data_IF_379354627940
#
_entry.id   IF_379354627940
#
_cell.length_a   1.000
_cell.length_b   1.000
_cell.length_c   1.000
_cell.angle_alpha   90.00
_cell.angle_beta   90.00
_cell.angle_gamma   90.00
#
_symmetry.space_group_name_H-M   'P 1'
#
loop_
_entity.id
_entity.type
_entity.pdbx_description
1 polymer ?
#
# COMPACT_ATOMS: atom_id res chain seq x y z
N UNK A 1 1.81 16.41 15.23
CA UNK A 1 2.95 15.45 15.74
C UNK A 1 4.10 15.67 14.60
N UNK A 2 4.03 16.26 13.01
CA UNK A 2 4.89 16.81 12.75
C UNK A 2 5.29 18.68 13.30
N UNK A 3 4.13 19.25 12.89
CA UNK A 3 4.21 20.26 13.95
C UNK A 3 5.01 20.99 15.17
N UNK A 4 4.83 19.55 15.84
CA UNK A 4 5.81 19.81 16.83
C UNK A 4 6.88 19.41 17.26
N UNK A 5 7.86 18.71 15.79
CA UNK A 5 9.10 18.71 15.94
C UNK A 5 9.40 19.78 15.36
N UNK A 6 8.77 20.65 14.36
CA UNK A 6 8.78 21.83 13.90
C UNK A 6 9.21 23.08 14.54
N UNK A 7 8.18 23.32 15.37
CA UNK A 7 8.18 23.98 16.73
C UNK A 7 9.22 24.25 17.66
N UNK A 8 9.77 22.58 17.70
CA UNK A 8 11.08 22.72 18.89
C UNK A 8 12.00 22.82 17.64
N UNK A 9 11.98 23.81 16.34
CA UNK A 9 13.56 24.02 15.99
C UNK A 9 14.01 22.54 14.98
N UNK A 10 13.67 21.64 15.39
CA UNK A 10 14.07 19.99 14.31
C UNK A 10 13.70 20.42 12.72
N UNK A 11 14.60 20.92 12.22
CA UNK A 11 14.64 20.55 10.48
C UNK A 11 14.74 18.82 10.39
N UNK A 12 13.40 18.77 9.74
CA UNK A 12 12.63 17.41 9.10
C UNK A 12 13.35 17.28 7.46
N UNK A 13 13.95 18.11 7.31
CA UNK A 13 13.99 18.28 5.60
C UNK A 13 12.75 17.80 4.65
N UNK A 14 11.73 18.37 4.94
CA UNK A 14 10.22 17.58 3.95
C UNK A 14 10.60 18.49 2.92
N UNK A 15 11.73 19.31 2.44
CA UNK A 15 11.61 19.29 1.19
C UNK A 15 12.41 18.78 0.12
N UNK A 16 13.36 17.79 1.09
CA UNK A 16 13.96 16.68 0.10
C UNK A 16 13.23 15.52 -0.05
N UNK A 17 13.29 14.53 -0.58
CA UNK A 17 13.33 13.50 -1.05
C UNK A 17 13.80 12.02 0.37
N UNK A 18 13.36 10.94 0.38
CA UNK A 18 14.02 10.41 1.34
C UNK A 18 15.09 9.10 1.00
N UNK A 19 15.92 8.97 1.41
CA UNK A 19 16.62 7.99 0.49
C UNK A 19 16.36 6.67 -0.16
N UNK A 20 16.96 6.56 -0.95
CA UNK A 20 17.20 5.41 -2.09
C UNK A 20 16.41 4.10 -1.21
N UNK A 21 16.72 3.64 -0.20
CA UNK A 21 16.52 2.31 0.51
C UNK A 21 14.83 2.53 1.13
N UNK A 22 14.43 3.87 1.35
CA UNK A 22 13.09 4.01 1.85
C UNK A 22 12.10 4.38 0.79
N UNK A 23 12.55 4.69 -0.36
CA UNK A 23 11.55 4.88 -1.34
C UNK A 23 11.18 3.14 -2.06
N UNK A 24 12.35 2.58 -2.09
CA UNK A 24 11.86 1.14 -2.52
C UNK A 24 11.07 0.38 -1.34
N UNK A 25 11.19 0.14 -0.32
CA UNK A 25 10.51 -0.31 1.09
C UNK A 25 9.12 0.40 0.73
N UNK A 26 8.83 1.81 0.53
CA UNK A 26 7.82 2.35 0.34
C UNK A 26 6.86 1.46 -0.62
N UNK A 27 7.25 2.00 -1.59
CA UNK A 27 6.70 1.21 -3.01
C UNK A 27 6.86 -0.15 -2.89
N UNK A 28 7.68 -1.11 -2.09
CA UNK A 28 6.97 -2.60 -1.87
C UNK A 28 6.35 -2.77 -1.17
N UNK A 29 5.43 -2.22 0.00
CA UNK A 29 4.48 -1.65 0.82
C UNK A 29 2.98 -2.13 -0.24
N UNK A 30 3.29 -0.87 -0.93
CA UNK A 30 2.10 -0.55 -1.91
C UNK A 30 1.69 -1.95 -2.97
N UNK A 31 3.42 -2.26 -3.98
CA UNK A 31 2.87 -3.49 -4.19
C UNK A 31 2.33 -4.70 -3.52
N UNK A 32 2.82 -5.10 -2.16
CA UNK A 32 2.34 -5.87 -1.66
C UNK A 32 0.84 -5.85 -0.92
N UNK A 33 0.27 -4.22 -0.99
CA UNK A 33 -0.67 -4.04 -0.26
C UNK A 33 -1.97 -4.51 -1.53
N UNK A 34 -1.69 -4.21 -2.63
CA UNK A 34 -2.88 -4.18 -3.74
C UNK A 34 -2.94 -5.54 -4.20
N UNK A 35 -1.79 -6.46 -3.61
CA UNK A 35 -2.02 -8.14 -4.39
C UNK A 35 -2.81 -8.41 -3.13
N UNK A 36 -2.63 -8.52 -2.18
CA UNK A 36 -3.63 -8.56 -0.98
C UNK A 36 -4.51 -8.17 -1.05
N UNK A 37 -4.96 -6.55 -1.13
CA UNK A 37 -6.41 -6.43 -1.08
C UNK A 37 -7.34 -7.00 -2.63
N UNK A 38 -7.07 -7.00 -3.24
CA UNK A 38 -7.52 -7.98 -4.77
C UNK A 38 -7.85 -9.03 -4.14
N UNK A 39 -7.14 -10.14 -3.64
CA UNK A 39 -6.94 -11.49 -2.42
C UNK A 39 -8.63 -11.10 -1.87
N UNK A 40 -8.22 -10.34 -0.82
CA UNK A 40 -8.94 -10.43 0.36
C UNK A 40 -10.55 -9.92 -0.16
N UNK A 41 -10.02 -8.89 -1.07
CA UNK A 41 -11.86 -8.39 -1.47
C UNK A 41 -12.71 -9.85 -2.32
N UNK A 42 -11.76 -10.19 -2.99
CA UNK A 42 -12.42 -11.54 -3.60
C UNK A 42 -12.79 -12.83 -2.97
N UNK A 43 -12.16 -12.90 -1.65
CA UNK A 43 -12.40 -14.01 -0.23
C UNK A 43 -13.69 -13.27 0.06
N UNK A 44 -13.61 -12.27 0.63
CA UNK A 44 -14.92 -11.65 1.71
C UNK A 44 -15.90 -11.06 0.61
N UNK A 45 -15.93 -11.86 -0.67
CA UNK A 45 -16.93 -11.57 -2.03
C UNK A 45 -17.38 -10.01 -2.06
N UNK A 46 -16.57 -8.67 -2.08
CA UNK A 46 -17.09 -7.94 -2.59
C UNK A 46 -16.79 -7.44 -3.99
N UNK A 47 -16.82 -8.44 -4.99
CA UNK A 47 -16.40 -8.33 -5.99
C UNK A 47 -15.83 -9.94 -6.64
N UNK A 48 -15.82 -10.33 -7.78
CA UNK A 48 -15.73 -12.04 -8.05
C UNK A 48 -13.81 -11.65 -9.21
N UNK A 49 -13.70 -13.11 -9.68
CA UNK A 49 -12.32 -12.89 -10.49
C UNK A 49 -12.65 -12.21 -12.16
N UNK A 50 -13.96 -12.22 -12.28
CA UNK A 50 -14.31 -12.05 -13.55
C UNK A 50 -14.04 -10.42 -13.43
N UNK A 51 -14.72 -9.72 -12.67
CA UNK A 51 -14.78 -8.31 -12.13
C UNK A 51 -12.94 -7.60 -12.42
N UNK A 52 -12.15 -8.22 -12.01
CA UNK A 52 -10.90 -8.04 -11.84
C UNK A 52 -10.31 -8.13 -13.05
N UNK A 53 -10.67 -9.11 -13.87
CA UNK A 53 -9.67 -9.76 -15.58
C UNK A 53 -10.34 -8.79 -16.22
N UNK A 54 -11.64 -8.35 -16.02
CA UNK A 54 -11.93 -7.58 -17.36
C UNK A 54 -11.87 -5.80 -16.92
N UNK A 55 -11.46 -5.69 -15.71
CA UNK A 55 -11.59 -4.33 -15.40
C UNK A 55 -9.93 -3.78 -15.38
N UNK A 56 -9.39 -4.79 -14.88
CA UNK A 56 -7.12 -4.09 -14.78
C UNK A 56 -6.90 -4.46 -16.05
N UNK A 57 -6.40 -3.71 -16.98
CA UNK A 57 -5.60 -3.13 -18.07
C UNK A 57 -4.07 -4.20 -18.22
N UNK A 58 -3.47 -4.30 -16.58
CA UNK A 58 -1.85 -4.97 -16.16
C UNK A 58 -2.75 -6.28 -16.76
N UNK A 59 -4.07 -7.65 -16.60
CA UNK A 59 -4.30 -8.35 -17.04
C UNK A 59 -4.75 -8.75 -18.52
N UNK A 60 -4.47 -7.57 -19.09
CA UNK A 60 -4.85 -7.91 -20.50
C UNK A 60 -3.92 -9.30 -21.36
N UNK A 61 -2.86 -8.92 -21.17
CA UNK A 61 -1.91 -10.11 -21.46
C UNK A 61 -1.62 -10.92 -20.78
N UNK A 62 -2.12 -11.37 -19.38
CA UNK A 62 -2.36 -12.58 -18.45
C UNK A 62 -3.72 -13.66 -18.97
N UNK A 63 -4.95 -12.74 -19.69
CA UNK A 63 -5.91 -13.37 -20.27
C UNK A 63 -5.68 -13.87 -21.44
N UNK A 64 -4.98 -13.57 -22.38
CA UNK A 64 -4.57 -14.02 -23.58
C UNK A 64 -3.64 -15.00 -23.72
N UNK A 65 -2.20 -14.96 -22.30
CA UNK A 65 -1.92 -16.28 -22.53
C UNK A 65 -1.69 -17.47 -21.54
N UNK A 66 -2.73 -17.22 -20.36
CA UNK A 66 -2.68 -18.16 -19.21
C UNK A 66 -4.25 -18.59 -19.02
N UNK A 67 -5.14 -17.85 -19.51
CA UNK A 67 -6.87 -17.98 -18.81
C UNK A 67 -7.47 -18.84 -20.23
N UNK A 68 -6.64 -19.47 -20.93
CA UNK A 68 -7.57 -20.49 -21.34
C UNK A 68 -8.09 -21.37 -20.48
N UNK A 69 -9.77 -21.22 -20.99
CA UNK A 69 -10.63 -22.69 -20.19
C UNK A 69 -10.36 -23.28 -18.83
N UNK A 70 -8.98 -22.99 -18.95
CA UNK A 70 -8.01 -24.41 -17.71
C UNK A 70 -8.60 -24.52 -16.58
N UNK A 71 -9.26 -22.93 -16.41
CA UNK A 71 -9.25 -22.88 -14.74
C UNK A 71 -10.66 -22.68 -14.33
N UNK A 72 -11.76 -22.22 -14.72
CA UNK A 72 -12.88 -21.76 -14.46
C UNK A 72 -13.77 -22.61 -13.39
N UNK A 73 -12.93 -23.68 -12.55
CA UNK A 73 -13.16 -24.41 -11.56
C UNK A 73 -12.24 -24.33 -10.60
N UNK A 74 -11.16 -23.34 -10.52
CA UNK A 74 -10.20 -23.48 -9.39
C UNK A 74 -10.05 -22.14 -8.78
N UNK A 75 -11.22 -20.99 -8.51
CA UNK A 75 -10.91 -19.63 -7.90
C UNK A 75 -9.93 -19.62 -7.29
N UNK A 76 -9.80 -20.25 -6.28
CA UNK A 76 -8.39 -20.01 -5.45
C UNK A 76 -7.27 -19.30 -6.49
N UNK A 77 -6.56 -21.28 -7.00
CA UNK A 77 -5.87 -21.02 -8.35
C UNK A 77 -5.15 -19.51 -8.50
N UNK A 78 -6.57 -19.12 -9.91
CA UNK A 78 -6.40 -18.44 -10.55
C UNK A 78 -6.29 -17.11 -9.35
N UNK A 79 -6.90 -17.15 -8.67
CA UNK A 79 -6.35 -15.63 -7.84
C UNK A 79 -4.66 -15.60 -6.85
N UNK A 80 -4.41 -16.71 -7.04
CA UNK A 80 -3.10 -16.80 -6.86
C UNK A 80 -2.29 -16.34 -7.64
N UNK A 81 -2.23 -16.61 -8.99
CA UNK A 81 -2.00 -16.49 -10.54
C UNK A 81 -1.83 -15.33 -10.84
N UNK A 82 -2.91 -14.38 -10.26
CA UNK A 82 -3.46 -13.02 -10.56
C UNK A 82 -2.28 -12.34 -9.88
N UNK A 83 -2.24 -12.48 -8.56
CA UNK A 83 -1.40 -11.79 -7.72
C UNK A 83 0.21 -11.72 -8.10
N UNK A 84 0.28 -13.42 -8.24
CA UNK A 84 1.66 -13.41 -8.94
C UNK A 84 2.13 -12.59 -9.98
N UNK A 85 0.96 -12.60 -11.11
CA UNK A 85 1.44 -11.88 -12.18
C UNK A 85 1.22 -10.49 -11.94
N UNK A 86 0.48 -9.59 -10.77
CA UNK A 86 0.32 -8.52 -11.03
C UNK A 86 1.90 -7.99 -9.97
N UNK A 87 2.02 -8.58 -9.28
CA UNK A 87 3.62 -8.20 -8.13
C UNK A 87 5.04 -8.53 -9.23
N UNK A 88 4.71 -9.67 -10.07
CA UNK A 88 6.15 -9.45 -11.18
C UNK A 88 6.31 -8.27 -12.04
N UNK A 89 4.70 -8.03 -12.27
CA UNK A 89 4.62 -6.83 -13.67
C UNK A 89 5.07 -5.60 -12.46
N UNK A 90 4.66 -5.21 -11.55
CA UNK A 90 5.30 -3.90 -10.77
C UNK A 90 6.48 -3.95 -10.73
N UNK A 91 7.19 -5.42 -9.80
CA UNK A 91 8.51 -5.81 -9.67
C UNK A 91 10.02 -5.09 -11.39
N UNK A 92 9.39 -6.14 -12.36
CA UNK A 92 9.55 -5.99 -13.30
C UNK A 92 10.31 -4.26 -13.90
N UNK A 93 8.70 -3.19 -13.71
CA UNK A 93 8.79 -1.83 -14.12
C UNK A 93 9.09 -1.07 -13.13
N UNK A 94 9.03 -1.13 -11.77
CA UNK A 94 9.66 -0.20 -10.91
C UNK A 94 11.58 -0.65 -10.92
N UNK A 95 11.86 -2.19 -11.30
CA UNK A 95 13.47 -2.04 -11.47
C UNK A 95 13.86 -1.97 -12.57
N UNK A 96 12.97 -1.58 -13.77
CA UNK A 96 13.56 -1.07 -15.15
C UNK A 96 13.11 0.70 -14.98
N UNK A 97 12.74 0.82 -14.51
CA UNK A 97 12.64 2.57 -14.75
C UNK A 97 13.22 3.47 -13.53
N UNK A 98 13.67 2.61 -12.45
CA UNK A 98 14.54 2.64 -11.43
C UNK A 98 15.96 2.73 -12.21
N UNK A 99 16.61 1.86 -12.85
CA UNK A 99 17.83 2.03 -14.07
C UNK A 99 17.64 3.13 -14.38
N UNK A 100 16.74 3.28 -15.64
CA UNK A 100 16.80 4.47 -16.45
C UNK A 100 16.86 5.47 -15.63
N UNK A 101 16.47 6.29 -14.41
CA UNK A 101 16.42 6.96 -14.16
C UNK A 101 17.92 7.13 -13.16
N UNK A 102 18.46 5.76 -12.63
CA UNK A 102 19.80 5.94 -12.36
C UNK A 102 21.02 6.26 -14.09
N UNK A 103 20.77 5.27 -14.97
CA UNK A 103 21.48 5.99 -15.82
C UNK A 103 21.74 7.27 -16.40
N UNK A 104 19.94 8.45 -16.08
CA UNK A 104 19.23 9.30 -16.65
C UNK A 104 20.36 10.77 -16.08
N UNK A 105 20.05 10.18 -14.71
CA UNK A 105 20.83 11.05 -13.59
C UNK A 105 21.81 10.84 -12.88
N UNK A 106 22.27 9.93 -13.01
CA UNK A 106 23.34 9.07 -12.86
C UNK A 106 24.05 10.02 -10.98
N UNK A 107 23.70 10.10 -10.26
CA UNK A 107 23.74 9.92 -8.54
C UNK A 107 24.65 9.69 -7.95
N UNK A 108 25.78 10.35 -7.59
CA UNK A 108 26.89 9.78 -6.87
C UNK A 108 27.01 9.93 -5.51
N UNK A 109 25.64 10.09 -4.81
CA UNK A 109 25.47 9.97 -2.99
C UNK A 109 24.02 10.37 -2.91
N UNK A 110 24.44 10.28 -1.66
CA UNK A 110 22.83 9.79 -0.79
C UNK A 110 22.30 11.39 -1.15
N UNK A 111 22.97 12.94 -0.86
CA UNK A 111 22.53 13.57 -1.04
C UNK A 111 21.99 14.45 -2.60
N UNK A 112 22.52 13.49 -3.26
CA UNK A 112 21.88 13.50 -4.97
C UNK A 112 20.72 13.38 -4.80
N UNK A 113 20.16 11.90 -4.83
CA UNK A 113 19.20 11.87 -4.60
C UNK A 113 18.01 11.83 -3.96
N UNK A 114 18.61 12.85 -2.58
CA UNK A 114 17.62 13.51 -1.60
C UNK A 114 16.95 14.70 -2.38
N UNK A 115 17.81 15.88 -3.19
CA UNK A 115 18.15 16.98 -3.76
C UNK A 115 17.65 16.54 -5.32
N UNK A 116 17.13 15.16 -5.97
CA UNK A 116 16.20 15.64 -7.27
C UNK A 116 14.84 16.31 -7.14
N UNK A 117 14.40 16.77 -8.19
CA UNK A 117 13.57 16.84 -8.80
C UNK A 117 12.20 15.68 -8.62
N UNK A 118 12.39 15.10 -8.66
CA UNK A 118 11.72 13.51 -8.79
C UNK A 118 12.44 12.39 -7.58
N UNK A 119 11.33 11.51 -7.12
CA UNK A 119 12.33 10.47 -6.36
C UNK A 119 13.00 9.25 -7.64
N UNK A 120 13.90 9.31 -7.02
CA UNK A 120 14.56 8.23 -7.98
C UNK A 120 13.95 6.76 -8.54
N UNK A 121 13.38 6.33 -7.23
CA UNK A 121 12.81 5.37 -7.27
C UNK A 121 11.11 5.31 -7.80
N UNK A 122 10.84 5.22 -8.77
CA UNK A 122 9.63 5.41 -9.39
C UNK A 122 8.88 4.52 -10.30
N UNK A 123 7.14 3.98 -10.47
CA UNK A 123 7.20 3.61 -11.42
C UNK A 123 6.83 3.95 -12.48
N UNK A 124 6.67 3.52 -14.29
CA UNK A 124 6.61 4.00 -15.32
C UNK A 124 5.15 4.51 -15.35
N UNK A 125 5.12 5.91 -15.90
CA UNK A 125 3.54 5.99 -16.44
C UNK A 125 2.82 5.27 -17.02
N UNK A 126 2.83 4.45 -17.60
CA UNK A 126 2.25 3.59 -17.42
C UNK A 126 1.82 2.09 -16.73
N UNK A 127 2.48 2.23 -15.65
CA UNK A 127 2.34 1.21 -14.64
C UNK A 127 1.61 2.18 -13.54
N UNK A 128 1.81 3.59 -13.38
CA UNK A 128 1.62 4.49 -12.34
C UNK A 128 -0.13 4.55 -13.13
N UNK A 129 -0.50 4.26 -14.29
CA UNK A 129 -1.85 4.46 -14.54
C UNK A 129 -2.28 3.11 -14.42
N UNK A 130 -2.10 1.97 -14.21
CA UNK A 130 -2.42 0.39 -13.75
C UNK A 130 -2.62 0.64 -12.45
N UNK A 131 -1.70 1.18 -11.47
CA UNK A 131 -1.81 1.52 -10.19
C UNK A 131 -3.15 2.17 -9.70
N UNK A 132 -3.38 3.54 -10.51
CA UNK A 132 -4.53 4.13 -9.98
C UNK A 132 -5.67 3.44 -10.84
N UNK A 133 -6.11 2.69 -11.65
CA UNK A 133 -6.95 1.92 -12.27
C UNK A 133 -7.44 0.87 -10.58
N UNK A 134 -6.58 -0.12 -10.23
CA UNK A 134 -6.34 -1.00 -9.16
C UNK A 134 -7.26 -0.21 -7.95
N UNK A 135 -6.47 0.71 -7.55
CA UNK A 135 -6.90 1.93 -6.44
C UNK A 135 -8.30 2.42 -6.43
N UNK A 136 -8.72 2.86 -7.87
CA UNK A 136 -9.72 3.29 -7.85
C UNK A 136 -11.11 2.82 -7.99
N UNK A 137 -10.48 1.30 -8.30
CA UNK A 137 -11.43 -0.27 -8.64
C UNK A 137 -11.67 -0.50 -6.92
N UNK A 138 -10.51 -0.53 -5.95
CA UNK A 138 -10.66 -1.44 -4.86
C UNK A 138 -11.47 -0.08 -3.97
N UNK A 139 -10.98 0.97 -3.87
CA UNK A 139 -11.76 2.49 -3.24
C UNK A 139 -13.65 2.07 -3.73
N UNK A 140 -13.85 1.67 -4.53
CA UNK A 140 -15.56 1.79 -4.69
C UNK A 140 -16.20 0.24 -4.60
N UNK A 141 -15.20 -0.88 -4.78
CA UNK A 141 -16.16 -2.06 -4.77
C UNK A 141 -16.01 -2.17 -2.54
N UNK A 142 -14.59 -2.19 -2.16
CA UNK A 142 -14.41 -2.68 -0.96
C UNK A 142 -14.04 -1.62 -0.32
N UNK A 143 -13.44 -0.76 -0.06
CA UNK A 143 -13.15 0.27 1.29
C UNK A 143 -14.23 1.05 1.08
N UNK A 144 -15.28 1.75 0.64
CA UNK A 144 -16.45 2.31 0.70
C UNK A 144 -17.41 1.11 0.91
N UNK A 145 -16.94 -0.10 1.24
CA UNK A 145 -18.45 -1.00 1.04
C UNK A 145 -19.02 -0.59 2.14
N UNK A 146 -20.32 -1.08 2.72
CA UNK A 146 -21.11 -0.70 3.85
C UNK A 146 -20.61 -1.61 4.98
N UNK A 147 -20.27 -2.72 4.82
CA UNK A 147 -19.53 -3.58 5.63
C UNK A 147 -18.48 -2.96 6.16
N UNK A 148 -17.52 -2.88 5.66
CA UNK A 148 -16.00 -2.36 5.92
C UNK A 148 -16.60 -0.60 6.70
N UNK A 149 -17.28 0.16 6.35
CA UNK A 149 -17.87 1.21 7.26
C UNK A 149 -18.33 0.78 8.54
N UNK A 150 -19.19 -0.14 8.69
CA UNK A 150 -19.45 -0.59 9.64
C UNK A 150 -18.38 -1.04 10.98
N UNK A 151 -17.66 -2.08 10.35
CA UNK A 151 -16.68 -2.77 11.16
C UNK A 151 -15.85 -1.24 11.19
N UNK A 152 -15.36 -0.84 11.12
CA UNK A 152 -14.04 0.42 11.06
C UNK A 152 -14.64 1.62 11.88
N UNK A 153 -16.11 1.57 11.94
CA UNK A 153 -16.71 2.87 12.72
C UNK A 153 -16.56 2.02 14.47
N UNK A 154 -17.19 0.52 14.01
CA UNK A 154 -16.99 -0.25 15.46
C UNK A 154 -15.87 -0.35 16.53
N UNK A 155 -14.79 -0.20 15.55
CA UNK A 155 -12.56 -0.62 15.75
C UNK A 155 -12.66 1.08 16.18
N UNK A 156 -13.14 2.27 15.46
CA UNK A 156 -13.11 3.28 16.10
C UNK A 156 -14.17 3.80 17.79
N UNK A 157 -14.89 3.55 17.59
CA UNK A 157 -15.37 3.27 19.04
C UNK A 157 -14.63 2.62 20.23
N UNK A 158 -14.23 0.98 20.30
CA UNK A 158 -13.81 0.52 20.68
C UNK A 158 -12.26 1.14 21.09
N UNK A 159 -11.43 1.69 20.04
CA UNK A 159 -9.91 2.54 20.32
C UNK A 159 -10.06 3.32 21.17
N UNK A 160 -11.40 4.54 20.78
CA UNK A 160 -11.63 5.35 21.79
C UNK A 160 -12.66 5.47 23.16
N UNK A 161 -13.21 4.42 23.26
CA UNK A 161 -13.48 4.10 24.91
C UNK A 161 -12.80 3.49 25.76
N UNK A 162 -12.20 2.46 24.85
CA UNK A 162 -10.36 2.48 25.80
C UNK A 162 -10.15 2.87 26.20
N UNK A 163 -9.63 4.29 25.12
CA UNK A 163 -8.63 4.85 24.95
C UNK A 163 -8.53 6.34 26.39
N UNK A 164 -10.12 6.50 26.48
CA UNK A 164 -11.06 7.55 27.87
C UNK A 164 -10.59 6.78 28.94
N UNK A 165 -11.19 5.21 29.25
CA UNK A 165 -11.27 4.15 30.59
C UNK A 165 -9.71 4.71 30.73
N UNK A 166 -8.58 4.22 30.24
CA UNK A 166 -7.04 3.75 30.41
C UNK A 166 -6.85 5.65 31.18
N UNK A 167 -7.29 6.56 30.44
CA UNK A 167 -7.38 8.12 30.97
C UNK A 167 -7.47 8.34 31.89
N UNK A 168 -8.90 8.07 32.01
CA UNK A 168 -9.42 8.09 33.36
C UNK A 168 -9.20 7.09 34.49
N UNK A 169 -8.80 5.90 34.22
CA UNK A 169 -8.60 5.39 35.58
C UNK A 169 -7.64 4.03 34.83
N UNK A 170 -6.17 5.00 35.39
CA UNK A 170 -5.11 4.54 35.00
C UNK A 170 -4.59 3.20 36.07
N UNK A 171 -4.96 2.77 36.86
CA UNK A 171 -5.34 1.71 37.86
C UNK A 171 -5.40 0.35 37.15
N UNK A 172 -6.13 0.34 35.70
CA UNK A 172 -6.79 -0.49 34.73
C UNK A 172 -5.48 -0.57 33.56
N UNK A 173 -4.22 0.12 33.71
CA UNK A 173 -3.31 -0.50 33.17
C UNK A 173 -2.62 -1.53 33.48
N UNK A 174 -1.75 -2.50 33.11
CA UNK A 174 -0.87 -3.56 33.25
C UNK A 174 0.07 -2.74 33.99
N UNK A 175 0.83 -3.09 35.38
CA UNK A 175 1.58 -2.78 35.88
C UNK A 175 3.11 -2.17 35.70
N UNK A 176 3.47 -2.55 34.18
CA UNK A 176 4.44 -2.20 33.87
C UNK A 176 4.17 -0.91 33.01
N UNK A 177 3.02 -0.26 32.49
CA UNK A 177 2.73 0.63 32.15
C UNK A 177 2.42 2.03 33.16
N UNK A 178 1.42 1.09 34.22
CA UNK A 178 1.14 1.93 35.04
C UNK A 178 2.14 2.92 36.31
N UNK A 179 3.36 2.39 36.28
CA UNK A 179 4.52 2.95 37.33
C UNK A 179 5.13 3.52 36.39
N UNK A 180 4.82 4.27 35.95
CA UNK A 180 5.40 5.69 35.11
C UNK A 180 4.56 6.71 35.68
N UNK A 181 2.94 6.18 35.52
CA UNK A 181 2.06 7.57 36.17
C UNK A 181 2.22 8.01 37.65
N UNK A 182 2.79 9.32 37.14
CA UNK A 182 2.37 10.31 38.48
C UNK A 182 1.11 10.60 38.96
N UNK A 183 0.61 10.12 40.04
CA UNK A 183 -0.72 10.70 40.82
C UNK A 183 -0.63 11.98 40.73
#
# INVERSE_FOLDING_TARGET
>A
AISDYISKGMDLELNTWCGPEAQVASLSDDIAYFSHDIEDGIRAGFFDVEDVLKKFTILKTFMKNTYHNKYKKETRRIVNEIKRYIISKMIDDLISETKNNISLHNPRSADDIRKMKKPLVTFSKEMNSNIYEIRSFLMNKMYKHWKINIMTNKAKNIVSDLFQLYFKESDLLPLEWNAGIKK
#
